data_IF_794723036031
#
_entry.id   IF_794723036031
#
_cell.length_a   1.000
_cell.length_b   1.000
_cell.length_c   1.000
_cell.angle_alpha   90.00
_cell.angle_beta   90.00
_cell.angle_gamma   90.00
#
_symmetry.space_group_name_H-M   'P 1'
#
loop_
_entity.id
_entity.type
_entity.pdbx_description
1 polymer ?
#
# COMPACT_ATOMS: atom_id res chain seq x y z
N UNK A 1 5.76 6.79 -2.10
CA UNK A 1 5.39 7.11 -0.60
C UNK A 1 6.12 6.28 0.99
N UNK A 2 7.13 6.21 1.22
CA UNK A 2 7.27 5.13 2.21
C UNK A 2 6.70 5.31 3.38
N UNK A 3 6.26 6.61 4.06
CA UNK A 3 5.15 6.40 5.07
C UNK A 3 4.03 5.72 4.65
N UNK A 4 3.33 5.70 3.90
CA UNK A 4 1.77 4.29 3.84
C UNK A 4 2.62 3.12 3.47
N UNK A 5 3.60 2.87 2.95
CA UNK A 5 4.09 1.62 3.18
C UNK A 5 4.25 1.25 4.48
N UNK A 6 5.03 2.01 5.42
CA UNK A 6 5.28 1.58 7.05
C UNK A 6 3.96 2.12 7.96
N UNK A 7 2.88 2.32 7.26
CA UNK A 7 1.61 2.28 8.17
C UNK A 7 1.18 0.85 7.83
N UNK A 8 1.30 0.80 6.47
CA UNK A 8 0.30 -0.70 6.18
C UNK A 8 1.22 -1.68 6.74
N UNK A 9 2.49 -2.10 6.82
CA UNK A 9 3.52 -2.60 7.02
C UNK A 9 2.93 -3.10 9.11
N UNK A 10 2.99 -1.83 9.18
CA UNK A 10 2.23 -1.81 11.07
C UNK A 10 0.66 -2.13 11.30
N UNK A 11 -0.11 -2.02 10.31
CA UNK A 11 -1.59 -2.34 10.64
C UNK A 11 -1.46 -3.92 9.96
N UNK A 12 -0.43 -4.35 8.76
CA UNK A 12 -0.41 -5.89 9.09
C UNK A 12 -0.19 -6.09 10.30
N UNK A 13 1.01 -5.72 10.72
CA UNK A 13 1.49 -6.57 12.02
C UNK A 13 0.61 -6.62 13.18
N UNK A 14 -0.07 -5.47 13.40
CA UNK A 14 -1.28 -5.86 14.32
C UNK A 14 -2.15 -6.74 14.00
N UNK A 15 -2.70 -6.98 12.97
CA UNK A 15 -3.60 -7.77 12.13
C UNK A 15 -3.42 -8.98 12.54
N UNK A 16 -2.00 -9.54 12.04
CA UNK A 16 -1.38 -10.91 12.07
C UNK A 16 -1.48 -11.17 13.41
N UNK A 17 -0.74 -10.29 14.86
CA UNK A 17 -1.01 -11.20 15.91
C UNK A 17 -2.02 -10.51 16.66
N UNK A 18 -3.37 -10.02 16.19
CA UNK A 18 -4.25 -9.74 17.22
C UNK A 18 -4.98 -11.22 17.52
N UNK A 19 -5.85 -11.20 18.73
CA UNK A 19 -6.30 -12.66 19.09
C UNK A 19 -7.63 -12.29 18.69
N UNK A 20 -8.45 -13.40 17.82
CA UNK A 20 -9.54 -13.21 16.95
C UNK A 20 -10.89 -14.05 18.31
N UNK A 21 -11.17 -13.17 19.09
CA UNK A 21 -12.26 -13.94 20.17
C UNK A 21 -12.96 -15.34 19.71
N UNK A 22 -13.06 -15.80 20.36
CA UNK A 22 -14.37 -16.92 20.08
C UNK A 22 -15.36 -16.25 20.10
N UNK A 23 -16.17 -16.43 18.36
CA UNK A 23 -17.83 -15.88 18.36
C UNK A 23 -18.79 -17.28 18.00
N UNK A 24 -19.87 -17.01 18.40
CA UNK A 24 -20.97 -17.85 17.86
C UNK A 24 -21.02 -18.19 16.45
N UNK A 25 -20.43 -17.60 15.51
CA UNK A 25 -20.19 -18.15 14.07
C UNK A 25 -18.89 -18.41 14.02
N UNK A 26 -19.32 -20.21 13.77
CA UNK A 26 -18.45 -21.32 13.10
C UNK A 26 -17.89 -20.73 11.83
N UNK A 27 -18.27 -20.01 11.36
CA UNK A 27 -17.11 -19.60 10.01
C UNK A 27 -16.00 -18.02 10.82
N UNK A 28 -15.98 -17.65 11.69
CA UNK A 28 -15.37 -16.65 12.31
C UNK A 28 -14.25 -18.12 13.26
N UNK A 29 -13.12 -18.83 12.99
CA UNK A 29 -11.80 -19.31 13.11
C UNK A 29 -11.56 -17.98 14.84
N UNK A 30 -11.37 -18.70 15.80
CA UNK A 30 -10.73 -18.05 16.85
C UNK A 30 -9.54 -18.41 16.77
N UNK A 31 -8.45 -17.17 17.49
CA UNK A 31 -7.02 -17.40 17.83
C UNK A 31 -6.39 -16.48 16.82
N UNK A 32 -5.19 -16.51 16.88
CA UNK A 32 -4.26 -15.57 16.22
C UNK A 32 -4.00 -16.00 14.65
N UNK A 33 -3.89 -15.23 14.04
CA UNK A 33 -3.98 -15.15 12.43
C UNK A 33 -2.84 -16.10 11.83
N UNK A 34 -1.54 -15.13 12.35
CA UNK A 34 -0.38 -15.51 12.53
C UNK A 34 -0.11 -17.33 12.75
N UNK A 35 -0.56 -17.74 14.13
CA UNK A 35 -0.58 -18.59 14.34
C UNK A 35 -1.72 -20.00 13.66
N UNK A 36 -2.80 -19.01 13.68
CA UNK A 36 -3.78 -20.16 12.65
C UNK A 36 -2.89 -20.55 11.47
N UNK A 37 -2.57 -19.53 10.96
CA UNK A 37 -2.30 -19.75 9.15
C UNK A 37 -0.85 -20.77 9.56
N UNK A 38 0.25 -20.97 10.07
CA UNK A 38 1.31 -21.37 10.16
C UNK A 38 1.44 -22.72 10.75
N UNK A 39 0.41 -22.85 11.62
CA UNK A 39 0.35 -23.71 12.58
C UNK A 39 -0.69 -24.22 12.72
N UNK A 40 -2.01 -24.48 11.71
CA UNK A 40 -2.84 -25.09 11.41
C UNK A 40 -3.23 -26.49 12.09
N UNK A 41 -2.73 -27.38 12.79
CA UNK A 41 -3.02 -28.32 13.28
C UNK A 41 -2.93 -27.79 15.14
N UNK A 42 -2.66 -26.65 15.26
CA UNK A 42 -3.00 -26.46 16.83
C UNK A 42 -4.15 -26.08 16.73
N UNK A 43 -5.45 -25.82 15.70
CA UNK A 43 -6.67 -25.59 15.88
C UNK A 43 -6.98 -26.52 15.14
N UNK A 44 -6.80 -27.35 14.94
CA UNK A 44 -7.72 -28.61 14.74
C UNK A 44 -8.18 -28.44 12.84
N UNK A 45 -7.16 -27.96 12.51
CA UNK A 45 -7.10 -27.69 10.92
C UNK A 45 -6.11 -28.45 9.95
N UNK A 46 -5.95 -28.02 9.24
CA UNK A 46 -5.05 -28.84 7.68
C UNK A 46 -4.33 -27.27 7.33
N UNK A 47 -3.28 -27.68 6.97
CA UNK A 47 -2.55 -26.95 5.96
C UNK A 47 -2.59 -27.21 4.85
N UNK A 48 -3.10 -26.21 3.91
CA UNK A 48 -3.07 -25.79 2.24
C UNK A 48 -1.88 -25.04 1.75
N UNK A 49 -0.67 -24.93 2.38
CA UNK A 49 0.14 -24.45 1.50
C UNK A 49 0.63 -25.56 0.59
N UNK A 50 1.07 -24.69 -0.52
CA UNK A 50 1.39 -25.67 -1.46
C UNK A 50 3.23 -25.53 -1.84
N UNK A 51 3.81 -25.98 -2.49
CA UNK A 51 5.40 -25.76 -2.46
C UNK A 51 5.54 -25.15 -3.76
N UNK A 52 6.09 -24.27 -3.83
CA UNK A 52 6.00 -22.83 -4.88
C UNK A 52 7.47 -23.22 -5.54
N UNK A 53 8.18 -23.05 -6.54
CA UNK A 53 9.20 -22.76 -7.43
C UNK A 53 9.79 -21.70 -6.93
N UNK A 54 10.87 -21.40 -6.43
CA UNK A 54 11.26 -20.39 -6.26
C UNK A 54 11.67 -19.55 -7.34
N UNK A 55 11.86 -19.71 -8.44
CA UNK A 55 11.85 -18.97 -9.72
C UNK A 55 10.38 -18.61 -9.71
N UNK A 56 9.41 -19.58 -9.95
CA UNK A 56 8.50 -18.54 -10.28
C UNK A 56 7.95 -17.34 -9.22
N UNK A 57 8.32 -17.44 -8.11
CA UNK A 57 8.31 -16.39 -6.85
C UNK A 57 9.16 -15.54 -7.44
N UNK A 58 10.30 -15.39 -8.31
CA UNK A 58 11.25 -14.40 -8.77
C UNK A 58 10.26 -13.73 -9.71
N UNK A 59 9.55 -15.00 -10.70
CA UNK A 59 8.77 -14.21 -11.87
C UNK A 59 7.56 -13.08 -11.19
N UNK A 60 7.03 -14.08 -10.20
CA UNK A 60 5.87 -13.50 -9.95
C UNK A 60 6.02 -12.06 -9.09
N UNK A 61 7.23 -12.12 -8.72
CA UNK A 61 8.18 -10.52 -7.88
C UNK A 61 7.65 -9.26 -9.00
N UNK A 62 9.12 -10.07 -10.55
CA UNK A 62 8.96 -8.61 -10.87
C UNK A 62 8.13 -8.06 -11.72
N UNK A 63 6.92 -9.49 -12.22
CA UNK A 63 5.57 -9.35 -13.04
C UNK A 63 4.61 -8.55 -12.41
N UNK A 64 4.86 -8.83 -11.12
CA UNK A 64 3.55 -8.12 -10.28
C UNK A 64 3.32 -7.31 -8.97
N UNK A 65 4.97 -7.01 -8.44
CA UNK A 65 5.49 -5.98 -7.34
C UNK A 65 5.99 -4.67 -7.73
N UNK A 66 6.63 -5.25 -9.01
CA UNK A 66 6.99 -3.94 -9.53
C UNK A 66 5.68 -3.05 -10.10
N UNK A 67 5.45 -1.99 -9.28
CA UNK A 67 4.27 -1.08 -9.79
C UNK A 67 5.39 -0.01 -10.32
N UNK A 68 4.91 0.40 -11.66
CA UNK A 68 6.02 0.79 -12.49
C UNK A 68 6.26 1.98 -12.14
N UNK A 69 7.14 2.42 -11.35
CA UNK A 69 7.45 3.49 -10.09
C UNK A 69 8.13 4.93 -10.76
N UNK A 70 7.82 4.65 -12.31
CA UNK A 70 8.46 5.85 -13.48
C UNK A 70 7.30 6.43 -14.29
N UNK A 71 6.58 5.46 -15.06
CA UNK A 71 5.66 5.87 -15.69
C UNK A 71 4.42 7.02 -15.80
N UNK A 72 4.07 6.28 -14.23
CA UNK A 72 2.72 7.43 -13.29
C UNK A 72 3.05 8.40 -12.88
N UNK A 73 4.28 8.22 -11.79
CA UNK A 73 5.34 9.45 -11.66
C UNK A 73 5.88 10.29 -12.40
N UNK A 74 6.27 9.95 -13.27
CA UNK A 74 7.24 10.92 -14.58
C UNK A 74 5.50 11.87 -15.13
N UNK A 75 4.62 11.49 -15.71
CA UNK A 75 3.36 12.33 -16.20
C UNK A 75 3.06 12.87 -14.98
N UNK A 76 2.66 12.58 -13.76
CA UNK A 76 2.29 13.38 -12.75
C UNK A 76 3.25 14.59 -12.43
N UNK A 77 4.80 14.33 -12.69
CA UNK A 77 5.64 15.26 -12.64
C UNK A 77 5.75 16.68 -13.57
N UNK A 78 5.37 15.98 -14.77
CA UNK A 78 5.42 17.08 -15.91
C UNK A 78 4.10 17.50 -15.89
N UNK A 79 3.02 17.25 -15.40
CA UNK A 79 1.56 17.67 -14.86
C UNK A 79 1.59 18.67 -13.72
N UNK A 80 2.53 18.72 -12.94
CA UNK A 80 2.92 18.81 -11.61
C UNK A 80 3.43 20.70 -11.96
N UNK A 81 4.67 20.60 -13.25
CA UNK A 81 5.28 21.16 -13.53
C UNK A 81 4.74 22.39 -14.28
N UNK A 82 3.63 22.10 -15.46
CA UNK A 82 2.75 22.56 -15.64
C UNK A 82 1.72 23.46 -15.21
N UNK A 83 1.48 23.06 -13.86
CA UNK A 83 0.49 23.58 -13.09
C UNK A 83 1.13 24.69 -12.46
N UNK A 84 2.19 24.14 -12.06
CA UNK A 84 3.40 25.13 -11.29
C UNK A 84 3.56 26.23 -11.93
N UNK A 85 4.08 26.05 -13.61
CA UNK A 85 4.44 27.39 -13.98
C UNK A 85 3.27 28.32 -14.61
N UNK A 86 1.70 27.34 -14.60
CA UNK A 86 0.71 28.81 -15.41
C UNK A 86 0.23 29.39 -13.92
N UNK A 87 0.20 28.82 -12.76
CA UNK A 87 -0.26 29.37 -11.46
C UNK A 87 1.07 29.71 -10.99
N UNK A 88 2.46 30.38 -11.12
CA UNK A 88 3.53 30.82 -10.73
C UNK A 88 3.90 30.41 -9.16
N UNK A 89 3.83 29.49 -8.90
CA UNK A 89 3.72 28.49 -7.96
C UNK A 89 5.22 28.26 -7.40
N UNK A 90 5.43 28.65 -6.66
CA UNK A 90 7.49 28.53 -5.78
C UNK A 90 7.16 26.85 -5.88
N UNK A 91 8.35 26.09 -6.05
CA UNK A 91 9.19 25.05 -6.05
C UNK A 91 9.85 25.33 -4.46
N UNK A 92 9.28 24.29 -3.40
CA UNK A 92 9.18 24.47 -2.06
C UNK A 92 10.66 24.13 -1.41
N UNK A 93 11.46 23.50 -2.37
CA UNK A 93 12.79 23.12 -2.03
C UNK A 93 12.59 21.69 -1.37
N UNK A 94 13.68 22.05 -0.43
CA UNK A 94 13.39 20.48 0.74
C UNK A 94 12.46 20.92 2.42
N UNK A 95 11.64 21.99 2.30
CA UNK A 95 10.98 22.16 3.27
C UNK A 95 9.68 21.16 3.15
N UNK A 96 9.70 20.41 3.90
CA UNK A 96 8.44 19.27 4.02
C UNK A 96 7.41 19.57 4.21
N UNK A 97 6.82 20.64 5.12
CA UNK A 97 5.37 21.17 5.12
C UNK A 97 5.34 21.92 4.05
N UNK A 98 5.62 22.55 3.02
CA UNK A 98 5.83 23.10 1.94
C UNK A 98 5.74 22.66 0.77
N UNK A 99 6.17 21.03 0.52
CA UNK A 99 5.84 20.07 0.15
C UNK A 99 4.68 19.46 -0.03
N UNK A 100 4.14 19.54 1.21
CA UNK A 100 2.96 18.25 1.57
C UNK A 100 1.82 19.34 1.44
N UNK A 101 1.96 20.90 1.59
CA UNK A 101 0.58 21.92 0.61
C UNK A 101 1.04 21.71 -0.34
N UNK A 102 1.77 22.12 -1.30
CA UNK A 102 2.52 21.96 -2.77
C UNK A 102 1.41 20.76 -3.04
N UNK A 103 1.31 19.44 -3.08
CA UNK A 103 1.14 18.44 -3.14
C UNK A 103 -0.63 18.50 -3.10
N UNK A 104 -1.23 18.50 -1.87
CA UNK A 104 -2.74 19.04 -1.63
C UNK A 104 -2.95 20.38 -2.65
N UNK A 105 -2.71 21.14 -2.89
CA UNK A 105 -2.91 22.36 -3.80
C UNK A 105 -2.98 21.56 -5.50
N UNK A 106 -1.47 20.84 -5.66
CA UNK A 106 -2.20 19.74 -7.24
C UNK A 106 -2.93 19.04 -7.46
N UNK A 107 -3.17 18.76 -6.41
CA UNK A 107 -4.21 17.90 -6.24
C UNK A 107 -5.77 18.22 -6.46
N UNK A 108 -5.27 19.70 -5.93
CA UNK A 108 -7.34 20.19 -6.35
C UNK A 108 -7.47 20.88 -7.53
N UNK A 109 -5.80 21.61 -8.10
CA UNK A 109 -6.16 21.48 -9.55
C UNK A 109 -6.47 20.62 -10.50
N UNK A 110 -5.88 19.33 -10.59
CA UNK A 110 -6.08 18.42 -10.98
C UNK A 110 -7.59 17.81 -11.17
N UNK A 111 -8.08 18.09 -9.66
CA UNK A 111 -9.68 17.88 -9.69
C UNK A 111 -10.71 18.39 -10.59
N UNK A 112 -10.21 20.19 -10.25
CA UNK A 112 -10.76 20.83 -10.98
C UNK A 112 -10.59 20.64 -12.41
N UNK A 113 -9.74 20.32 -13.61
CA UNK A 113 -9.47 19.88 -14.41
C UNK A 113 -10.47 18.50 -15.44
N UNK A 114 -10.73 17.92 -14.31
CA UNK A 114 -11.65 16.84 -14.56
C UNK A 114 -12.69 16.62 -14.17
N UNK A 115 -13.28 17.79 -13.69
CA UNK A 115 -14.77 18.18 -13.79
C UNK A 115 -15.12 19.24 -14.79
N UNK A 116 -14.68 19.18 -16.29
CA UNK A 116 -15.09 19.44 -17.10
C UNK A 116 -15.57 18.48 -18.22
#
# INVERSE_FOLDING_TARGET
MPLLKEELDRVAQQWNLHMIHQSTNEQSPSGCPDTIFFIPEAFDSTSYLQDVDPLDLVVAKDTCCEIPQYASLERFSELAQIIMSENNIESPGTDINKVERLYINLIGHIQDINLV
#
